data_IF_485663912612
#
_entry.id   IF_485663912612
#
_cell.length_a   1.000
_cell.length_b   1.000
_cell.length_c   1.000
_cell.angle_alpha   90.00
_cell.angle_beta   90.00
_cell.angle_gamma   90.00
#
_symmetry.space_group_name_H-M   'P 1'
#
loop_
_entity.id
_entity.type
_entity.pdbx_description
1 polymer ?
#
# COMPACT_ATOMS: atom_id res chain seq x y z
N UNK A 1 -11.62 40.12 4.36
CA UNK A 1 -12.42 39.18 3.47
C UNK A 1 -11.66 38.15 3.58
N UNK A 2 -11.59 36.96 4.40
CA UNK A 2 -10.90 35.60 4.49
C UNK A 2 -11.64 34.61 4.07
N UNK A 3 -11.83 34.74 1.72
CA UNK A 3 -12.62 33.63 1.62
C UNK A 3 -11.25 32.64 1.07
N UNK A 4 -12.34 31.64 1.59
CA UNK A 4 -11.48 30.26 1.63
C UNK A 4 -11.03 29.77 0.42
N UNK A 5 -10.14 29.58 -0.58
CA UNK A 5 -9.86 29.18 -2.29
C UNK A 5 -9.90 27.64 -1.95
N UNK A 6 -8.62 27.06 -0.97
CA UNK A 6 -9.61 25.36 -1.15
C UNK A 6 -8.92 24.63 0.25
N UNK A 7 -9.38 24.09 0.89
CA UNK A 7 -9.49 23.51 1.92
C UNK A 7 -7.92 22.63 2.23
N UNK A 8 -7.33 22.14 1.44
CA UNK A 8 -6.17 21.43 1.14
C UNK A 8 -4.99 21.94 -0.49
N UNK A 9 -3.92 22.24 0.04
CA UNK A 9 -3.29 22.80 -1.40
C UNK A 9 -2.70 21.43 -2.45
N UNK A 10 -3.61 22.21 -3.13
CA UNK A 10 -3.45 20.86 -4.18
C UNK A 10 -3.85 19.63 -4.22
N UNK A 11 -5.42 19.61 -3.53
CA UNK A 11 -6.33 18.53 -3.11
C UNK A 11 -5.66 17.56 -1.86
N UNK A 12 -4.28 17.50 -2.26
CA UNK A 12 -3.64 16.20 -1.50
C UNK A 12 -2.88 17.03 -0.23
N UNK A 13 -2.51 18.39 0.10
CA UNK A 13 -1.22 19.35 0.87
C UNK A 13 -0.27 18.87 0.84
N UNK A 14 0.44 18.49 -0.24
CA UNK A 14 1.68 18.47 -0.40
C UNK A 14 2.16 19.96 -1.63
N UNK A 15 3.19 19.81 -0.85
CA UNK A 15 4.50 20.46 -1.67
C UNK A 15 5.16 20.08 -3.57
N UNK A 16 4.69 20.84 -4.44
CA UNK A 16 5.19 20.49 -6.03
C UNK A 16 6.42 19.52 -6.20
N UNK A 17 7.48 20.36 -4.81
CA UNK A 17 8.66 20.25 -5.14
C UNK A 17 9.26 19.02 -4.98
N UNK A 18 7.90 18.26 -4.28
CA UNK A 18 8.61 16.39 -4.28
C UNK A 18 7.51 15.82 -4.42
N UNK A 19 6.84 16.23 -5.46
CA UNK A 19 6.08 15.52 -6.38
C UNK A 19 6.77 15.16 -7.94
N UNK A 20 6.56 13.54 -8.33
CA UNK A 20 7.24 13.12 -9.34
C UNK A 20 6.25 12.55 -10.31
N UNK A 21 6.91 12.82 -11.09
CA UNK A 21 5.80 11.44 -12.58
C UNK A 21 6.15 10.38 -12.71
N UNK A 22 4.67 9.83 -11.94
CA UNK A 22 4.89 7.88 -11.54
C UNK A 22 3.44 7.15 -12.08
N UNK A 23 4.13 5.86 -12.64
CA UNK A 23 2.89 5.19 -13.15
C UNK A 23 2.24 4.40 -11.78
N UNK A 24 1.02 4.29 -11.81
CA UNK A 24 0.04 3.00 -10.72
C UNK A 24 0.15 2.77 -11.22
N UNK A 25 1.39 1.38 -10.79
CA UNK A 25 0.86 0.19 -11.87
C UNK A 25 -0.01 -1.06 -11.11
N UNK A 26 -1.00 -0.43 -10.10
CA UNK A 26 -2.34 -1.01 -9.43
C UNK A 26 -3.06 -1.19 -10.81
N UNK A 27 -3.30 0.27 -11.42
CA UNK A 27 -4.34 0.24 -12.40
C UNK A 27 -3.68 -0.36 -13.62
N UNK A 28 -2.59 -0.44 -14.36
CA UNK A 28 -2.25 -1.32 -15.27
C UNK A 28 -2.47 -2.87 -15.39
N UNK A 29 -2.50 -3.17 -14.08
CA UNK A 29 -2.17 -4.78 -14.15
C UNK A 29 -3.71 -5.49 -14.04
N UNK A 30 -3.91 -6.48 -15.27
CA UNK A 30 -5.58 -7.04 -14.76
C UNK A 30 -5.44 -7.90 -13.35
N UNK A 31 -6.64 -8.17 -13.20
CA UNK A 31 -7.20 -8.78 -12.04
C UNK A 31 -6.79 -9.97 -11.71
N UNK A 32 -6.29 -10.91 -12.89
CA UNK A 32 -5.59 -11.99 -13.07
C UNK A 32 -3.79 -11.63 -12.15
N UNK A 33 -3.79 -10.73 -12.85
CA UNK A 33 -2.12 -10.39 -12.38
C UNK A 33 -1.79 -10.35 -11.21
N UNK A 34 -2.46 -8.93 -10.83
CA UNK A 34 -3.05 -8.72 -9.16
C UNK A 34 -3.03 -10.15 -8.60
N UNK A 35 -3.94 -11.30 -8.81
CA UNK A 35 -4.30 -12.15 -7.57
C UNK A 35 -2.91 -13.14 -8.17
N UNK A 36 -2.23 -12.97 -9.20
CA UNK A 36 -1.06 -13.76 -9.31
C UNK A 36 0.35 -13.47 -8.47
N UNK A 37 0.02 -12.32 -8.21
CA UNK A 37 1.23 -11.38 -6.97
C UNK A 37 1.09 -11.17 -5.88
N UNK A 38 -0.25 -10.70 -5.26
CA UNK A 38 -0.42 -10.19 -4.60
C UNK A 38 -1.52 -11.70 -3.20
N UNK A 39 -2.07 -12.29 -4.17
CA UNK A 39 -2.90 -13.24 -3.62
C UNK A 39 -1.78 -14.15 -2.60
N UNK A 40 -2.34 -14.90 -1.47
CA UNK A 40 -1.74 -15.71 -0.65
C UNK A 40 -2.46 -17.16 -1.17
N UNK A 41 -1.28 -18.30 -1.64
CA UNK A 41 -1.82 -19.84 -1.82
C UNK A 41 -1.65 -20.72 -0.76
N UNK A 42 -2.65 -20.72 0.40
CA UNK A 42 -2.38 -21.42 1.44
C UNK A 42 -2.63 -23.26 1.01
N UNK A 43 -3.21 -23.29 0.10
CA UNK A 43 -3.53 -24.50 -0.27
C UNK A 43 -2.15 -25.23 -0.99
N UNK A 44 -1.52 -24.22 -1.64
CA UNK A 44 -0.61 -25.08 -2.50
C UNK A 44 0.77 -25.45 -1.19
N UNK A 45 0.74 -26.68 -1.46
CA UNK A 45 1.95 -27.10 -1.25
C UNK A 45 3.71 -26.61 -0.54
N UNK A 46 3.94 -25.43 -2.06
CA UNK A 46 5.09 -25.11 -1.90
C UNK A 46 4.97 -23.92 -2.06
N UNK A 47 4.01 -23.05 -1.12
CA UNK A 47 3.96 -21.63 -0.83
C UNK A 47 4.74 -21.64 0.05
N UNK A 48 5.17 -19.93 -0.36
CA UNK A 48 6.74 -19.56 0.68
C UNK A 48 7.94 -20.10 0.17
N UNK A 49 8.11 -20.92 -0.68
CA UNK A 49 9.40 -21.64 -1.01
C UNK A 49 9.81 -20.51 -1.69
N UNK A 50 11.29 -20.56 -1.53
CA UNK A 50 12.36 -19.04 -1.83
C UNK A 50 12.13 -18.25 -1.32
N UNK A 51 11.01 -17.60 -1.11
CA UNK A 51 11.23 -15.90 -0.36
C UNK A 51 10.98 -15.89 1.28
N UNK A 52 10.07 -17.31 1.60
CA UNK A 52 9.64 -17.56 3.26
C UNK A 52 10.72 -18.76 3.39
N UNK A 53 11.93 -17.95 4.11
CA UNK A 53 13.40 -19.55 4.56
C UNK A 53 12.55 -20.13 5.42
N UNK A 54 11.84 -20.08 6.59
CA UNK A 54 11.57 -20.39 7.79
C UNK A 54 10.41 -21.21 7.55
N UNK A 55 10.55 -22.57 7.79
CA UNK A 55 9.39 -23.93 7.66
C UNK A 55 8.24 -23.32 8.34
N UNK A 56 8.91 -23.37 9.14
CA UNK A 56 7.56 -22.64 11.00
C UNK A 56 6.61 -22.21 10.01
N UNK A 57 7.51 -20.86 9.70
CA UNK A 57 6.54 -19.40 9.78
C UNK A 57 5.42 -20.27 8.06
N UNK A 58 6.03 -20.75 7.60
CA UNK A 58 5.11 -20.86 6.44
C UNK A 58 4.30 -22.14 6.84
N UNK A 59 4.61 -23.21 7.65
CA UNK A 59 3.39 -24.39 8.21
C UNK A 59 2.71 -23.32 9.26
N UNK A 60 3.05 -22.13 10.15
CA UNK A 60 1.91 -21.57 10.82
C UNK A 60 0.78 -20.75 10.13
N UNK A 61 1.31 -19.91 9.00
CA UNK A 61 0.60 -19.31 7.98
C UNK A 61 -0.48 -20.34 7.40
N UNK A 62 -0.27 -21.62 6.96
CA UNK A 62 -0.74 -22.62 6.33
C UNK A 62 -2.19 -22.80 7.44
N UNK A 63 -1.52 -22.85 8.96
CA UNK A 63 -2.63 -23.98 9.60
C UNK A 63 -3.55 -22.91 10.63
N UNK A 64 -3.14 -21.57 10.99
CA UNK A 64 -3.52 -20.22 11.35
C UNK A 64 -4.61 -19.51 10.29
N UNK A 65 -5.99 -19.67 10.72
CA UNK A 65 -6.87 -18.53 10.47
C UNK A 65 -6.99 -17.31 10.69
N UNK A 66 -6.32 -17.28 11.85
CA UNK A 66 -6.59 -15.94 12.23
C UNK A 66 -5.50 -14.67 10.98
N UNK A 67 -4.51 -15.45 10.75
CA UNK A 67 -3.43 -15.03 9.92
C UNK A 67 -3.43 -15.04 8.59
N UNK A 68 -4.50 -16.21 7.79
CA UNK A 68 -4.70 -16.02 6.80
C UNK A 68 -5.93 -14.93 6.26
N UNK A 69 -6.89 -14.44 7.17
CA UNK A 69 -7.81 -13.58 7.52
C UNK A 69 -7.28 -12.37 7.02
N UNK A 70 -6.06 -11.78 7.92
CA UNK A 70 -5.15 -10.79 7.83
C UNK A 70 -5.07 -10.68 6.38
N UNK A 71 -4.42 -11.67 6.24
CA UNK A 71 -3.35 -11.59 4.18
C UNK A 71 -4.60 -11.68 3.35
N UNK A 72 -5.75 -12.33 3.39
CA UNK A 72 -7.43 -12.07 2.73
C UNK A 72 -7.35 -10.38 2.43
N UNK A 73 -7.65 -10.11 3.57
CA UNK A 73 -8.00 -8.88 3.87
C UNK A 73 -7.39 -7.67 3.32
N UNK A 74 -5.62 -7.81 3.19
CA UNK A 74 -4.72 -7.16 2.30
C UNK A 74 -5.09 -7.42 1.23
N UNK A 75 -5.24 -8.52 0.42
CA UNK A 75 -5.74 -8.01 -0.80
C UNK A 75 -6.96 -7.80 -1.65
N UNK A 76 -8.00 -8.38 -0.35
CA UNK A 76 -9.14 -7.54 -0.54
C UNK A 76 -9.17 -5.85 -0.75
N UNK A 77 -8.32 -5.45 -0.32
CA UNK A 77 -8.20 -4.08 0.21
C UNK A 77 -7.54 -3.65 -1.38
N UNK A 78 -6.32 -4.66 -1.91
CA UNK A 78 -5.75 -3.96 -3.22
C UNK A 78 -6.45 -3.93 -4.52
N UNK A 79 -7.45 -5.34 -4.08
CA UNK A 79 -8.71 -5.28 -5.19
C UNK A 79 -9.43 -4.06 -5.08
N UNK A 80 -9.98 -3.41 -4.06
CA UNK A 80 -11.00 -2.02 -3.52
C UNK A 80 -10.41 -1.06 -4.21
N UNK A 81 -8.92 -0.72 -4.04
CA UNK A 81 -8.64 0.32 -3.83
C UNK A 81 -7.83 0.26 -5.43
N UNK A 82 -7.93 -0.49 -6.54
CA UNK A 82 -7.83 -0.98 -7.97
C UNK A 82 -9.43 -0.12 -8.55
N UNK A 83 -10.40 -0.81 -8.00
CA UNK A 83 -11.89 -0.36 -8.33
C UNK A 83 -11.74 0.87 -7.72
N UNK A 84 -11.59 1.42 -6.95
CA UNK A 84 -11.56 2.95 -6.52
C UNK A 84 -10.86 3.62 -7.66
N UNK A 85 -9.86 3.98 -7.93
CA UNK A 85 -8.90 3.86 -8.61
C UNK A 85 -9.46 4.48 -10.14
N UNK A 86 -9.68 3.03 -10.75
CA UNK A 86 -9.94 2.81 -12.12
C UNK A 86 -11.68 3.24 -12.38
N UNK A 87 -12.28 3.74 -10.97
CA UNK A 87 -14.15 3.79 -11.13
C UNK A 87 -14.15 5.30 -10.86
N UNK A 88 -13.53 5.71 -9.95
CA UNK A 88 -13.62 6.71 -9.12
C UNK A 88 -12.66 8.10 -9.17
N UNK A 89 -11.97 7.84 -8.78
CA UNK A 89 -10.64 8.66 -9.16
C UNK A 89 -9.79 9.04 -10.69
N UNK A 90 -9.72 7.61 -11.19
CA UNK A 90 -9.05 8.24 -12.79
C UNK A 90 -9.97 7.75 -13.69
N UNK A 91 -10.86 8.16 -14.00
CA UNK A 91 -11.98 7.95 -14.96
C UNK A 91 -11.81 8.00 -16.21
N UNK A 92 -10.78 8.40 -16.68
CA UNK A 92 -10.18 8.85 -18.30
C UNK A 92 -9.00 6.86 -18.10
N UNK A 93 -8.66 6.60 -16.98
CA UNK A 93 -7.84 5.77 -17.31
C UNK A 93 -6.36 6.32 -17.18
N UNK A 94 -6.18 7.06 -16.99
CA UNK A 94 -4.82 7.55 -17.28
C UNK A 94 -4.15 7.50 -15.81
N UNK A 95 -2.94 6.52 -16.39
CA UNK A 95 -2.05 5.61 -15.26
C UNK A 95 -0.94 6.24 -14.56
N UNK A 96 -0.29 7.44 -15.55
CA UNK A 96 0.87 8.31 -15.03
C UNK A 96 0.31 9.38 -13.99
N UNK A 97 0.53 9.64 -13.38
CA UNK A 97 0.35 10.44 -12.54
C UNK A 97 1.72 11.18 -11.66
N UNK A 98 1.25 12.22 -11.09
CA UNK A 98 1.73 13.50 -10.09
C UNK A 98 1.80 12.74 -8.64
N UNK A 99 2.55 11.80 -8.12
CA UNK A 99 2.37 11.39 -7.33
C UNK A 99 3.73 12.07 -6.37
N UNK A 100 3.67 11.81 -5.14
CA UNK A 100 5.21 12.26 -4.08
C UNK A 100 5.59 11.25 -3.78
N UNK A 101 6.43 10.96 -3.33
CA UNK A 101 7.49 9.71 -3.08
C UNK A 101 7.55 8.86 -3.92
N UNK A 102 8.84 8.15 -4.39
CA UNK A 102 9.03 7.49 -5.09
C UNK A 102 9.43 5.97 -4.49
N UNK A 103 8.41 5.30 -4.21
CA UNK A 103 9.00 3.73 -3.78
C UNK A 103 9.40 2.96 -4.29
N UNK A 104 9.21 2.70 -5.40
CA UNK A 104 10.05 1.42 -6.30
C UNK A 104 12.09 2.18 -6.63
N UNK A 105 12.26 3.69 -5.98
CA UNK A 105 13.55 4.08 -6.41
C UNK A 105 13.92 3.85 -4.40
N UNK A 106 13.10 3.99 -3.65
CA UNK A 106 13.45 4.21 -2.29
C UNK A 106 13.53 2.23 -1.85
N UNK A 107 13.22 1.31 -2.03
CA UNK A 107 13.28 -0.03 -1.90
C UNK A 107 14.60 -0.37 -2.97
N UNK A 108 14.86 0.50 -4.41
CA UNK A 108 16.01 0.06 -5.06
C UNK A 108 17.35 0.60 -4.19
N UNK A 109 17.12 1.50 -3.33
CA UNK A 109 18.67 2.40 -2.40
C UNK A 109 18.46 1.20 -1.31
N UNK A 110 17.46 0.43 -0.81
CA UNK A 110 17.14 0.15 0.46
C UNK A 110 18.23 -1.29 -0.04
N UNK A 111 17.93 -1.67 -1.39
CA UNK A 111 18.52 -2.99 -1.83
C UNK A 111 20.14 -2.83 -1.78
N UNK A 112 20.52 -1.23 -2.76
CA UNK A 112 22.03 -1.32 -2.51
C UNK A 112 22.53 -1.00 -1.08
N UNK A 113 21.84 0.02 -0.48
CA UNK A 113 22.92 0.30 1.03
C UNK A 113 22.84 -1.27 2.19
N UNK A 114 21.93 -2.02 1.59
CA UNK A 114 21.48 -3.45 2.54
C UNK A 114 21.55 -4.56 2.06
N UNK A 115 22.85 -4.95 1.17
CA UNK A 115 23.01 -6.29 -0.07
C UNK A 115 22.73 -7.86 1.47
N UNK A 116 21.45 -8.12 1.10
CA UNK A 116 21.06 -9.30 1.61
C UNK A 116 22.14 -10.74 1.61
N UNK A 117 23.32 -10.18 2.41
CA UNK A 117 24.22 -11.52 2.54
C UNK A 117 24.23 -12.49 3.97
N UNK A 118 23.23 -11.58 4.95
CA UNK A 118 22.81 -11.94 5.71
C UNK A 118 21.54 -11.57 6.07
N UNK A 119 20.33 -12.21 6.26
CA UNK A 119 18.93 -11.63 5.99
C UNK A 119 18.47 -11.83 8.08
N UNK A 120 18.70 -10.64 9.11
CA UNK A 120 18.54 -10.65 10.08
C UNK A 120 17.23 -10.48 10.36
N UNK A 121 16.44 -9.57 9.64
CA UNK A 121 15.23 -9.34 9.71
C UNK A 121 13.84 -9.63 9.23
N UNK A 122 13.98 -11.09 8.83
CA UNK A 122 13.52 -11.57 7.98
C UNK A 122 11.68 -11.41 8.71
N UNK A 123 10.54 -10.39 8.20
CA UNK A 123 9.32 -10.18 8.62
C UNK A 123 8.28 -11.33 8.16
N UNK A 124 7.45 -12.03 8.88
CA UNK A 124 6.46 -12.71 7.78
C UNK A 124 5.79 -11.95 7.49
N UNK A 125 4.66 -12.57 6.88
CA UNK A 125 4.00 -11.99 5.86
C UNK A 125 2.95 -10.75 6.71
N UNK A 126 2.46 -11.52 7.52
CA UNK A 126 1.16 -10.76 8.84
C UNK A 126 2.25 -9.43 9.24
N UNK A 127 3.69 -9.38 10.17
CA UNK A 127 3.74 -8.57 9.99
C UNK A 127 4.09 -6.93 9.54
N UNK A 128 4.51 -7.78 8.52
CA UNK A 128 4.74 -6.62 7.08
C UNK A 128 3.36 -5.71 6.86
N UNK A 129 2.07 -6.43 6.94
CA UNK A 129 0.71 -6.15 6.79
C UNK A 129 0.43 -4.94 8.17
N UNK A 130 0.98 -5.15 8.83
CA UNK A 130 1.08 -4.54 10.18
C UNK A 130 1.23 -3.39 10.40
N UNK A 131 2.70 -3.35 10.15
CA UNK A 131 3.55 -2.29 9.89
C UNK A 131 3.38 -1.55 8.70
N UNK A 132 2.59 -2.01 7.25
CA UNK A 132 2.05 -1.17 6.40
C UNK A 132 1.30 -0.37 6.93
N UNK A 133 0.36 -0.88 7.35
CA UNK A 133 -0.79 -0.37 8.18
C UNK A 133 -0.68 0.83 9.03
N UNK A 134 0.44 0.63 10.13
CA UNK A 134 0.76 1.61 10.86
C UNK A 134 1.46 2.69 10.38
N UNK A 135 2.14 2.70 9.32
CA UNK A 135 2.85 3.38 8.82
C UNK A 135 1.88 4.54 7.72
N UNK A 136 0.60 3.58 7.36
CA UNK A 136 -0.50 4.48 6.35
C UNK A 136 -0.96 5.55 7.41
N UNK A 137 -1.02 5.12 8.66
CA UNK A 137 -2.34 5.55 9.88
C UNK A 137 -1.53 6.86 10.06
N UNK A 138 0.06 7.14 10.13
CA UNK A 138 0.94 7.47 10.58
C UNK A 138 1.08 8.85 9.57
N UNK A 139 0.62 8.66 8.13
CA UNK A 139 0.44 9.25 7.15
C UNK A 139 -0.53 10.58 7.04
N UNK A 140 -0.71 11.77 8.26
CA UNK A 140 -1.69 12.38 8.39
C UNK A 140 -1.40 13.61 7.91
N UNK A 141 -2.57 13.98 6.89
CA UNK A 141 -2.21 15.24 6.24
C UNK A 141 -2.68 16.57 7.04
N UNK A 142 -3.62 16.10 7.90
CA UNK A 142 -5.27 16.87 8.52
C UNK A 142 -4.13 16.58 10.31
N UNK A 143 -3.66 18.00 10.87
CA UNK A 143 -3.82 17.51 11.85
C UNK A 143 -4.84 18.03 13.03
N UNK A 144 -4.76 17.46 14.22
CA UNK A 144 -5.40 17.56 15.42
C UNK A 144 -6.81 17.00 15.21
N UNK A 145 -7.39 16.26 14.30
CA UNK A 145 -8.72 15.40 14.42
C UNK A 145 -9.00 15.32 15.23
N UNK A 146 -10.26 14.91 16.02
CA UNK A 146 -10.27 14.15 16.96
C UNK A 146 -11.62 13.07 15.99
N UNK A 147 -12.37 11.77 17.02
CA UNK A 147 -12.71 10.57 16.74
C UNK A 147 -14.24 11.50 16.30
N UNK A 148 -14.91 12.29 16.92
CA UNK A 148 -16.19 13.04 16.34
C UNK A 148 -15.87 13.49 15.05
N UNK A 149 -14.87 13.96 14.41
CA UNK A 149 -15.24 14.79 13.24
C UNK A 149 -15.21 14.33 11.82
N UNK A 150 -16.04 13.04 11.69
CA UNK A 150 -16.21 12.66 10.72
C UNK A 150 -16.05 13.22 9.25
N UNK A 151 -16.25 14.55 9.22
CA UNK A 151 -16.01 15.04 7.47
C UNK A 151 -14.10 15.33 7.64
N UNK A 152 -13.41 15.26 8.73
CA UNK A 152 -12.11 15.06 8.99
C UNK A 152 -11.60 14.50 8.59
N UNK A 153 -11.55 13.10 8.56
CA UNK A 153 -11.34 11.61 8.43
C UNK A 153 -11.82 11.35 7.01
N UNK A 154 -13.04 12.11 6.81
CA UNK A 154 -13.05 11.91 5.21
C UNK A 154 -12.72 12.62 3.83
N UNK A 155 -12.01 13.67 4.96
CA UNK A 155 -11.12 14.82 3.57
C UNK A 155 -9.52 14.42 4.21
N UNK A 156 -9.20 13.13 5.08
CA UNK A 156 -7.98 12.84 5.07
C UNK A 156 -8.18 11.48 4.59
N UNK A 157 -8.87 11.05 4.77
CA UNK A 157 -9.13 9.87 3.65
C UNK A 157 -8.91 10.15 1.86
N UNK A 158 -9.50 11.02 1.66
CA UNK A 158 -9.68 11.50 0.58
C UNK A 158 -8.22 12.31 -0.18
N UNK A 159 -7.58 12.67 0.62
CA UNK A 159 -6.41 13.73 0.15
C UNK A 159 -5.34 12.47 0.61
N UNK A 160 -5.16 11.19 1.46
CA UNK A 160 -4.41 10.52 0.66
C UNK A 160 -4.54 8.82 0.04
N UNK A 161 -5.29 8.81 -0.85
CA UNK A 161 -5.78 7.59 -1.10
C UNK A 161 -4.81 6.69 -2.22
N UNK A 162 -4.39 8.07 -3.16
CA UNK A 162 -3.40 7.65 -3.73
C UNK A 162 -2.41 7.25 -3.64
N UNK A 163 -1.68 7.98 -2.67
CA UNK A 163 0.07 7.94 -2.19
C UNK A 163 -0.51 6.10 -1.62
N UNK A 164 -1.76 6.29 -0.64
CA UNK A 164 -1.90 5.08 0.59
C UNK A 164 -1.78 3.70 -1.04
N UNK A 165 -3.02 3.87 -2.23
CA UNK A 165 -2.92 2.81 -3.04
C UNK A 165 -1.21 2.26 -3.50
N UNK A 166 -0.56 3.41 -4.01
CA UNK A 166 0.82 3.06 -4.35
C UNK A 166 1.33 2.43 -3.48
N UNK A 167 1.44 3.30 -2.19
CA UNK A 167 2.22 2.17 -1.13
C UNK A 167 2.20 0.96 -0.77
N UNK A 168 0.45 0.30 -0.60
CA UNK A 168 0.34 -0.67 -0.56
C UNK A 168 0.44 -1.57 -1.67
N UNK A 169 0.60 -1.47 -2.60
CA UNK A 169 0.91 -1.55 -3.79
C UNK A 169 2.44 -2.22 -4.28
N UNK A 170 3.19 -1.19 -3.82
CA UNK A 170 4.52 -1.73 -3.60
C UNK A 170 5.22 -2.74 -2.05
N UNK A 171 4.43 -2.49 -1.43
CA UNK A 171 4.80 -2.86 -0.01
C UNK A 171 3.82 -3.99 0.40
N UNK A 172 3.49 -4.42 -0.86
CA UNK A 172 2.55 -5.89 -0.41
C UNK A 172 3.15 -7.03 -0.23
N UNK A 173 2.62 -8.30 1.04
CA UNK A 173 3.42 -8.63 2.14
C UNK A 173 3.97 -9.44 0.92
N UNK A 174 3.88 -9.92 -0.37
CA UNK A 174 4.39 -11.00 -0.95
C UNK A 174 5.02 -10.67 -2.00
#
# INVERSE_FOLDING_TARGET
MDEVVQFLYGEDGMTAEYIEDQDIELMKISHERLAAIAKHDYLNPDYGRGWIKDEKVRSNIRMDHEIQAVLDREFENLREMKRLLCTKVYRDGESRQHIPINVRRLIDQCHYLFPAEEDPDFYPPQEVVQKVEETLDRLRVIRGLTDDQVLGWEAQHNATVVLQAHLRYHLASR
#
